data_IF_562496142417
#
_entry.id   IF_562496142417
#
_cell.length_a   1.000
_cell.length_b   1.000
_cell.length_c   1.000
_cell.angle_alpha   90.00
_cell.angle_beta   90.00
_cell.angle_gamma   90.00
#
_symmetry.space_group_name_H-M   'P 1'
#
loop_
_entity.id
_entity.type
_entity.pdbx_description
1 polymer ?
#
# COMPACT_ATOMS: atom_id res chain seq x y z
N UNK A 1 -11.40 32.96 -30.58
CA UNK A 1 -10.64 32.91 -30.42
C UNK A 1 -9.95 32.40 -29.30
N UNK A 2 -9.20 31.46 -29.38
CA UNK A 2 -8.54 30.85 -28.02
C UNK A 2 -8.97 29.86 -26.92
N UNK A 3 -8.32 28.44 -26.88
CA UNK A 3 -7.21 27.90 -27.16
C UNK A 3 -7.48 26.12 -27.11
N UNK A 4 -7.09 25.75 -28.34
CA UNK A 4 -7.15 23.68 -27.84
C UNK A 4 -5.87 23.72 -27.03
N UNK A 5 -6.65 22.82 -26.15
CA UNK A 5 -5.15 22.50 -25.13
C UNK A 5 -4.59 21.46 -26.16
N UNK A 6 -3.60 20.87 -26.09
CA UNK A 6 -2.14 19.98 -26.40
C UNK A 6 -2.77 19.31 -25.49
N UNK A 7 -2.66 17.49 -26.32
CA UNK A 7 -2.57 16.62 -25.40
C UNK A 7 -0.91 16.52 -24.83
N UNK A 8 -0.87 16.53 -23.47
CA UNK A 8 0.15 16.24 -22.96
C UNK A 8 0.14 15.08 -22.38
N UNK A 9 1.25 14.43 -23.08
CA UNK A 9 2.30 13.29 -22.02
C UNK A 9 1.83 12.06 -23.59
N UNK A 10 2.87 12.30 -24.66
CA UNK A 10 2.88 10.72 -25.48
C UNK A 10 4.47 10.75 -25.68
N UNK A 11 5.07 11.05 -24.44
CA UNK A 11 6.49 10.81 -25.08
C UNK A 11 7.30 10.73 -23.58
N UNK A 12 7.15 9.77 -22.71
CA UNK A 12 7.49 9.68 -20.87
C UNK A 12 8.28 8.29 -21.21
N UNK A 13 7.86 6.92 -22.09
CA UNK A 13 7.62 5.60 -21.83
C UNK A 13 9.02 4.87 -22.68
N UNK A 14 9.92 5.85 -22.95
CA UNK A 14 11.02 5.36 -24.09
C UNK A 14 12.57 5.51 -23.10
N UNK A 15 12.53 5.91 -21.88
CA UNK A 15 13.90 6.19 -21.10
C UNK A 15 13.99 5.20 -19.96
N UNK A 16 12.93 4.35 -20.02
CA UNK A 16 12.67 3.08 -18.99
C UNK A 16 13.80 1.81 -19.65
N UNK A 17 14.52 1.31 -18.69
CA UNK A 17 15.60 0.27 -18.61
C UNK A 17 14.34 -0.99 -18.95
N UNK A 18 14.41 -1.47 -19.95
CA UNK A 18 13.90 -2.60 -19.74
C UNK A 18 14.06 -3.55 -18.75
N UNK A 19 12.72 -3.93 -17.77
CA UNK A 19 12.95 -5.13 -16.91
C UNK A 19 12.55 -6.69 -16.97
N UNK A 20 13.73 -6.95 -17.38
CA UNK A 20 13.47 -8.01 -18.48
C UNK A 20 14.94 -9.13 -17.30
N UNK A 21 14.47 -10.44 -16.72
CA UNK A 21 15.30 -11.38 -16.51
C UNK A 21 14.93 -12.66 -17.55
N UNK A 22 16.63 -12.65 -18.19
CA UNK A 22 16.81 -13.79 -18.92
C UNK A 22 17.41 -15.07 -18.88
N UNK A 23 17.47 -15.34 -17.33
CA UNK A 23 17.74 -16.63 -17.15
C UNK A 23 18.98 -16.42 -15.72
N UNK A 24 19.32 -17.31 -14.79
CA UNK A 24 20.28 -17.44 -14.07
C UNK A 24 21.54 -17.43 -15.07
N UNK A 25 22.12 -18.34 -15.97
CA UNK A 25 23.16 -18.32 -16.55
C UNK A 25 23.73 -17.17 -17.29
N UNK A 26 22.56 -16.28 -17.83
CA UNK A 26 22.64 -15.28 -18.61
C UNK A 26 23.51 -14.15 -17.69
N UNK A 27 22.41 -13.89 -16.16
CA UNK A 27 23.22 -13.13 -15.65
C UNK A 27 24.31 -13.67 -14.85
N UNK A 28 24.22 -14.53 -14.62
CA UNK A 28 25.61 -15.13 -14.02
C UNK A 28 27.07 -14.56 -14.67
N UNK A 29 27.29 -15.02 -16.13
CA UNK A 29 27.85 -13.93 -17.12
C UNK A 29 28.30 -12.87 -17.06
N UNK A 30 26.99 -11.81 -17.02
CA UNK A 30 27.14 -10.38 -16.44
C UNK A 30 27.49 -10.11 -15.39
N UNK A 31 27.36 -10.56 -14.70
CA UNK A 31 28.04 -10.21 -13.19
C UNK A 31 29.76 -10.66 -13.28
N UNK A 32 29.89 -12.01 -13.77
CA UNK A 32 31.26 -12.03 -13.24
C UNK A 32 31.72 -10.92 -14.66
N UNK A 33 31.37 -10.63 -15.81
CA UNK A 33 32.06 -10.01 -16.83
C UNK A 33 32.35 -8.33 -16.09
N UNK A 34 31.22 -8.04 -15.11
CA UNK A 34 30.90 -6.36 -14.37
C UNK A 34 32.35 -6.28 -13.66
N UNK A 35 32.66 -7.83 -13.39
CA UNK A 35 33.62 -7.81 -11.76
C UNK A 35 32.44 -7.64 -10.72
N UNK A 36 31.26 -8.31 -10.86
CA UNK A 36 30.87 -9.15 -9.12
C UNK A 36 31.01 -10.18 -9.18
N UNK A 37 31.22 -10.24 -7.98
CA UNK A 37 32.00 -11.79 -7.09
C UNK A 37 30.72 -12.48 -6.28
N UNK A 38 29.70 -12.04 -6.17
CA UNK A 38 28.31 -12.78 -5.74
C UNK A 38 27.78 -13.57 -6.84
N UNK A 39 27.25 -14.68 -6.76
CA UNK A 39 26.33 -15.77 -7.11
C UNK A 39 25.12 -14.99 -7.46
N UNK A 40 24.33 -15.72 -8.57
CA UNK A 40 22.73 -15.25 -8.74
C UNK A 40 21.87 -15.85 -7.51
N UNK A 41 22.41 -16.90 -6.66
CA UNK A 41 21.75 -17.44 -5.83
C UNK A 41 22.24 -16.18 -4.49
N UNK A 42 23.19 -15.66 -4.30
CA UNK A 42 23.51 -14.83 -3.11
C UNK A 42 23.15 -13.69 -4.07
N UNK A 43 22.65 -13.01 -4.69
CA UNK A 43 22.27 -11.70 -5.08
C UNK A 43 20.55 -11.88 -4.65
N UNK A 44 19.95 -12.76 -5.28
CA UNK A 44 18.19 -13.51 -4.75
C UNK A 44 18.66 -13.74 -3.27
N UNK A 45 19.15 -13.89 -2.40
CA UNK A 45 19.53 -13.81 -0.93
C UNK A 45 19.30 -12.25 -0.73
N UNK A 46 20.34 -11.39 -1.28
CA UNK A 46 20.74 -9.96 -1.03
C UNK A 46 18.94 -9.28 -1.24
N UNK A 47 18.42 -9.92 -2.49
CA UNK A 47 17.33 -9.34 -2.55
C UNK A 47 15.76 -9.65 -1.84
N UNK A 48 15.82 -11.15 -1.29
CA UNK A 48 14.85 -11.32 -0.13
C UNK A 48 14.87 -10.47 0.83
N UNK A 49 16.21 -10.09 1.30
CA UNK A 49 16.30 -9.41 2.63
C UNK A 49 16.07 -8.15 2.72
N UNK A 50 16.58 -7.28 1.30
CA UNK A 50 16.18 -5.67 0.66
C UNK A 50 14.45 -6.00 0.72
N UNK A 51 13.54 -7.11 0.33
CA UNK A 51 12.76 -7.08 0.20
C UNK A 51 11.86 -6.89 1.53
N UNK A 52 11.88 -7.82 2.45
CA UNK A 52 11.70 -7.82 3.61
C UNK A 52 12.44 -6.80 4.74
N UNK A 53 13.08 -6.06 4.29
CA UNK A 53 13.46 -4.74 5.34
C UNK A 53 12.87 -3.53 4.35
N UNK A 54 12.15 -3.64 3.49
CA UNK A 54 11.18 -2.63 2.34
C UNK A 54 12.54 -1.55 1.72
N UNK A 55 13.48 -2.15 1.48
CA UNK A 55 14.37 -1.25 1.00
C UNK A 55 14.34 -1.31 -0.82
N UNK A 56 14.76 -0.28 -1.32
CA UNK A 56 14.06 -0.33 -3.03
C UNK A 56 15.32 -0.89 -3.64
N UNK A 57 14.96 -1.82 -5.28
CA UNK A 57 16.15 -2.20 -5.76
C UNK A 57 17.12 -1.16 -6.17
N UNK A 58 16.81 0.17 -6.58
CA UNK A 58 17.76 0.94 -6.97
C UNK A 58 18.94 1.57 -5.90
N UNK A 59 18.72 1.37 -4.81
CA UNK A 59 19.52 1.27 -3.34
C UNK A 59 20.45 0.22 -3.38
N UNK A 60 19.92 -1.26 -3.49
CA UNK A 60 20.64 -2.33 -3.23
C UNK A 60 21.20 -2.68 -4.42
N UNK A 61 21.01 -2.29 -5.70
CA UNK A 61 21.31 -2.94 -6.82
C UNK A 61 22.67 -2.53 -7.18
N UNK A 62 23.60 -1.03 -6.11
CA UNK A 62 24.54 -0.69 -6.65
C UNK A 62 25.82 -1.38 -5.76
N UNK A 63 25.11 -1.69 -4.39
CA UNK A 63 26.02 -2.62 -3.03
C UNK A 63 26.57 -3.92 -3.96
N UNK A 64 25.50 -4.66 -4.78
CA UNK A 64 25.77 -5.73 -4.93
C UNK A 64 27.69 -5.84 -5.87
N UNK A 65 28.50 -4.58 -5.52
CA UNK A 65 29.72 -4.92 -6.16
C UNK A 65 30.80 -4.70 -4.95
N UNK A 66 31.92 -4.86 -4.58
CA UNK A 66 32.52 -4.32 -3.64
C UNK A 66 33.35 -2.94 -4.30
N UNK A 67 33.42 -3.23 -5.69
CA UNK A 67 34.44 -2.00 -6.54
C UNK A 67 33.75 -1.61 -7.75
N UNK A 68 33.77 -0.75 -8.09
CA UNK A 68 33.45 0.53 -8.64
C UNK A 68 32.95 -0.73 -10.02
N UNK A 69 31.97 -1.26 -11.03
CA UNK A 69 32.01 -2.34 -11.69
C UNK A 69 32.13 -1.67 -13.12
N UNK A 70 32.36 -2.75 -13.90
CA UNK A 70 33.63 -2.58 -15.32
C UNK A 70 32.54 -3.26 -16.47
N UNK A 71 31.75 -1.98 -16.91
CA UNK A 71 31.44 -2.94 -18.52
C UNK A 71 32.17 -2.50 -19.28
N UNK A 72 32.50 -3.73 -20.59
CA UNK A 72 32.93 -3.51 -21.95
C UNK A 72 32.08 -2.27 -22.91
N UNK A 73 30.60 -2.42 -22.75
CA UNK A 73 29.91 -1.56 -23.80
C UNK A 73 29.09 -1.31 -22.45
N UNK A 74 28.53 0.25 -23.02
CA UNK A 74 27.26 0.80 -22.76
C UNK A 74 26.08 -0.64 -22.85
N UNK A 75 25.56 -1.15 -23.44
CA UNK A 75 25.08 -2.08 -23.65
C UNK A 75 24.84 -3.37 -23.07
N UNK A 76 26.31 -3.44 -22.70
CA UNK A 76 26.38 -4.68 -21.56
C UNK A 76 25.86 -4.18 -19.87
N UNK A 77 26.35 -2.77 -20.06
CA UNK A 77 25.69 -2.26 -18.50
C UNK A 77 24.12 -2.33 -18.47
N UNK A 78 23.46 -1.62 -19.78
CA UNK A 78 22.09 -1.88 -19.83
C UNK A 78 21.35 -3.11 -19.78
N UNK A 79 22.14 -4.64 -20.50
CA UNK A 79 21.78 -5.52 -20.12
C UNK A 79 21.84 -6.13 -19.19
N UNK A 80 22.93 -6.19 -18.15
CA UNK A 80 23.20 -6.26 -16.71
C UNK A 80 21.88 -5.98 -15.89
N UNK A 81 21.83 -4.31 -15.56
CA UNK A 81 20.69 -4.16 -15.41
C UNK A 81 19.22 -4.25 -15.40
N UNK A 82 19.34 -4.51 -16.46
CA UNK A 82 17.86 -4.82 -17.28
C UNK A 82 17.34 -6.34 -17.05
N UNK A 83 18.17 -7.16 -16.45
CA UNK A 83 18.47 -8.36 -15.74
C UNK A 83 18.05 -8.00 -14.64
N UNK A 84 19.15 -7.21 -13.48
CA UNK A 84 18.80 -7.21 -12.01
C UNK A 84 17.63 -7.10 -11.61
N UNK A 85 16.78 -5.40 -12.50
CA UNK A 85 15.95 -5.55 -12.21
C UNK A 85 14.68 -6.16 -12.32
N UNK A 86 15.02 -7.16 -13.68
CA UNK A 86 13.71 -7.95 -13.76
C UNK A 86 13.77 -9.17 -12.68
N UNK A 87 15.13 -10.01 -12.07
CA UNK A 87 15.04 -10.40 -11.33
C UNK A 87 14.69 -9.67 -9.70
N UNK A 88 14.74 -8.82 -9.74
CA UNK A 88 14.08 -8.03 -7.98
C UNK A 88 13.02 -7.82 -8.21
N UNK A 89 11.88 -7.74 -9.52
CA UNK A 89 10.60 -7.99 -9.95
C UNK A 89 10.43 -9.26 -9.88
N UNK A 90 10.69 -10.32 -10.08
CA UNK A 90 10.87 -11.73 -9.79
C UNK A 90 10.77 -12.22 -8.28
N UNK A 91 12.02 -11.47 -7.78
CA UNK A 91 11.59 -12.13 -6.21
C UNK A 91 10.98 -11.22 -4.99
N UNK A 92 10.47 -9.93 -5.44
CA UNK A 92 9.81 -9.28 -4.74
C UNK A 92 8.40 -9.58 -5.08
N UNK A 93 7.84 -10.32 -6.34
CA UNK A 93 6.81 -10.86 -6.57
C UNK A 93 6.68 -12.15 -6.17
N UNK A 94 7.44 -12.99 -5.72
CA UNK A 94 8.07 -14.34 -5.10
C UNK A 94 7.64 -14.02 -3.46
N UNK A 95 8.53 -12.78 -3.24
CA UNK A 95 7.98 -12.57 -1.91
C UNK A 95 6.49 -11.98 -1.76
N UNK A 96 6.17 -12.08 -2.56
CA UNK A 96 4.60 -11.27 -3.03
C UNK A 96 3.74 -12.28 -2.81
N UNK A 97 4.19 -13.55 -3.77
CA UNK A 97 3.44 -15.12 -3.58
C UNK A 97 3.58 -16.03 -2.04
N UNK A 98 4.68 -15.63 -1.51
CA UNK A 98 4.65 -16.35 -0.32
C UNK A 98 3.82 -15.19 1.20
N UNK A 99 3.64 -13.82 0.42
CA UNK A 99 3.06 -13.49 1.28
C UNK A 99 1.73 -13.65 1.95
N UNK A 100 1.69 -13.46 3.24
CA UNK A 100 0.20 -14.30 3.93
C UNK A 100 -1.19 -13.99 2.67
N UNK A 101 -1.60 -15.16 2.64
CA UNK A 101 -3.01 -15.71 1.95
C UNK A 101 -3.74 -15.14 2.55
N UNK A 102 -4.84 -14.01 2.58
CA UNK A 102 -5.40 -13.38 2.79
C UNK A 102 -6.88 -14.40 2.49
N UNK A 103 -7.23 -15.50 1.63
CA UNK A 103 -7.76 -16.29 2.01
C UNK A 103 -7.97 -17.41 2.73
N UNK A 104 -8.99 -17.72 3.86
CA UNK A 104 -9.06 -18.91 4.79
C UNK A 104 -8.66 -17.97 5.92
N UNK A 105 -8.59 -16.99 6.19
CA UNK A 105 -8.36 -16.34 7.56
C UNK A 105 -9.70 -16.34 7.88
N UNK A 106 -9.20 -16.73 9.66
CA UNK A 106 -10.23 -16.44 10.26
C UNK A 106 -10.90 -15.06 10.65
N UNK A 107 -11.99 -14.67 10.21
CA UNK A 107 -12.56 -13.71 9.97
C UNK A 107 -12.60 -13.09 11.15
N UNK A 108 -13.22 -13.78 12.58
CA UNK A 108 -12.93 -13.47 13.70
C UNK A 108 -11.72 -13.32 14.78
N UNK A 109 -10.44 -13.65 14.31
CA UNK A 109 -9.08 -13.79 14.62
C UNK A 109 -8.30 -12.12 14.90
N UNK A 110 -7.87 -11.56 15.82
CA UNK A 110 -6.95 -10.36 15.64
C UNK A 110 -6.66 -10.09 14.59
N UNK A 111 -6.08 -9.08 13.77
CA UNK A 111 -5.64 -8.81 12.87
C UNK A 111 -3.99 -8.42 13.30
N UNK A 112 -2.98 -8.88 12.04
CA UNK A 112 -1.92 -8.90 12.46
C UNK A 112 -1.00 -7.63 11.22
N UNK A 113 -0.50 -6.84 12.15
CA UNK A 113 -0.19 -5.85 10.85
C UNK A 113 0.46 -6.68 9.40
N UNK A 114 0.88 -7.42 9.11
CA UNK A 114 1.33 -8.26 8.41
C UNK A 114 0.11 -8.66 6.99
N UNK A 115 -1.15 -8.36 7.68
CA UNK A 115 -2.59 -8.68 6.72
C UNK A 115 -3.20 -7.67 6.41
N UNK A 116 -3.10 -6.35 7.05
CA UNK A 116 -3.50 -5.13 7.18
C UNK A 116 -2.58 -4.56 5.65
N UNK A 117 -1.54 -4.79 5.69
CA UNK A 117 -0.49 -4.19 4.66
C UNK A 117 -0.33 -5.06 3.64
N UNK A 118 -0.51 -6.44 3.76
CA UNK A 118 -0.92 -7.38 2.16
C UNK A 118 -2.12 -7.22 1.68
N UNK A 119 -2.82 -6.22 2.66
CA UNK A 119 -4.48 -6.19 1.99
C UNK A 119 -4.74 -4.41 1.03
N UNK A 120 -3.91 -3.66 1.80
CA UNK A 120 -3.39 -2.64 1.56
C UNK A 120 -2.63 -2.92 0.26
N UNK A 121 -2.03 -2.88 -0.10
CA UNK A 121 -1.21 -3.07 -1.15
C UNK A 121 -1.86 -3.92 -2.13
N UNK A 122 -2.78 -4.56 -2.09
CA UNK A 122 -3.55 -5.11 -3.03
C UNK A 122 -4.38 -4.16 -3.53
N UNK A 123 -5.03 -2.98 -2.88
CA UNK A 123 -5.93 -2.07 -2.89
C UNK A 123 -4.86 -0.68 -3.92
N UNK A 124 -3.64 -1.11 -3.50
CA UNK A 124 -2.72 -0.09 -4.30
C UNK A 124 -2.12 -0.52 -5.72
N UNK A 125 -2.58 -1.56 -6.24
CA UNK A 125 -2.38 -2.97 -7.21
C UNK A 125 -3.39 -3.39 -8.25
N UNK A 126 -4.79 -2.09 -7.47
CA UNK A 126 -5.50 -2.84 -8.26
C UNK A 126 -5.68 -1.61 -9.53
N UNK A 127 -6.25 -2.08 -10.87
CA UNK A 127 -6.38 -1.39 -12.22
C UNK A 127 -7.36 -0.16 -11.83
N UNK A 128 -7.51 0.72 -12.39
CA UNK A 128 -8.32 1.76 -12.70
C UNK A 128 -10.21 1.59 -12.61
N UNK A 129 -10.19 0.61 -13.44
CA UNK A 129 -11.51 -0.45 -13.31
C UNK A 129 -12.12 -0.50 -12.15
N UNK A 130 -11.42 -1.49 -11.70
CA UNK A 130 -11.37 -2.37 -10.32
C UNK A 130 -11.54 -1.71 -9.12
N UNK A 131 -10.40 -0.52 -9.19
CA UNK A 131 -10.11 0.29 -8.34
C UNK A 131 -12.34 1.30 -8.06
N UNK A 132 -12.27 1.59 -9.04
CA UNK A 132 -13.69 2.39 -9.49
C UNK A 132 -14.83 1.42 -8.59
N UNK A 133 -14.62 0.03 -9.08
CA UNK A 133 -15.72 -0.81 -8.71
C UNK A 133 -15.84 -1.27 -7.78
N UNK A 134 -14.36 -1.12 -6.55
CA UNK A 134 -14.50 -1.21 -5.02
C UNK A 134 -15.44 -0.13 -4.71
N UNK A 135 -15.02 1.18 -5.20
CA UNK A 135 -15.18 2.37 -4.24
C UNK A 135 -16.97 2.84 -4.80
N UNK A 136 -17.44 1.97 -6.16
CA UNK A 136 -18.69 2.15 -6.19
C UNK A 136 -19.24 1.46 -4.87
N UNK A 137 -18.79 0.12 -4.91
CA UNK A 137 -19.70 -0.98 -4.00
C UNK A 137 -19.75 -0.59 -2.70
N UNK A 138 -18.05 0.13 -1.84
CA UNK A 138 -18.46 0.94 -0.94
C UNK A 138 -19.50 2.03 -0.83
N UNK A 139 -19.38 2.88 -1.37
CA UNK A 139 -20.08 4.01 -1.77
C UNK A 139 -21.91 3.72 -1.45
N UNK A 140 -22.10 2.60 -1.93
CA UNK A 140 -23.22 2.00 -2.59
C UNK A 140 -23.82 0.93 -1.03
N UNK A 141 -23.00 0.64 -0.27
CA UNK A 141 -23.17 -0.51 0.83
C UNK A 141 -23.52 0.06 2.01
N UNK A 142 -22.29 1.46 1.99
CA UNK A 142 -21.69 2.06 3.57
C UNK A 142 -22.71 3.11 3.34
N UNK A 143 -23.53 3.59 3.33
CA UNK A 143 -24.08 4.59 3.51
C UNK A 143 -24.01 5.26 4.73
N UNK A 144 -24.48 4.59 5.85
CA UNK A 144 -24.39 4.96 7.23
C UNK A 144 -23.19 5.36 7.54
N UNK A 145 -21.76 4.99 7.24
CA UNK A 145 -20.63 5.30 7.20
C UNK A 145 -20.27 6.66 6.55
N UNK A 146 -20.49 6.95 5.62
CA UNK A 146 -20.38 8.20 4.52
C UNK A 146 -21.09 9.06 5.44
N UNK A 147 -22.43 9.07 6.01
CA UNK A 147 -22.91 9.87 6.49
C UNK A 147 -22.84 10.37 8.46
N UNK A 148 -21.95 9.50 8.90
CA UNK A 148 -21.36 9.25 10.08
C UNK A 148 -20.12 10.02 9.98
N UNK A 149 -19.13 9.62 8.89
CA UNK A 149 -18.04 10.68 8.69
C UNK A 149 -18.49 12.13 8.25
N UNK A 150 -19.18 12.43 7.61
CA UNK A 150 -19.74 13.89 6.85
C UNK A 150 -20.40 14.24 7.93
N UNK A 151 -20.95 13.98 9.04
CA UNK A 151 -21.50 14.89 10.36
C UNK A 151 -20.72 15.07 11.33
N UNK A 152 -20.00 13.85 11.59
CA UNK A 152 -18.62 14.16 13.02
C UNK A 152 -17.72 15.01 12.18
N UNK A 153 -17.74 15.49 10.81
CA UNK A 153 -16.60 16.20 10.14
C UNK A 153 -16.99 17.73 9.56
N UNK A 154 -18.25 17.54 10.01
CA UNK A 154 -18.94 18.74 9.77
C UNK A 154 -18.78 20.31 10.15
N UNK A 155 -18.34 21.05 9.59
CA UNK A 155 -17.28 22.51 9.62
C UNK A 155 -16.05 22.41 9.47
N UNK A 156 -14.97 20.75 9.47
CA UNK A 156 -13.73 20.85 8.42
C UNK A 156 -13.61 21.38 7.28
N UNK A 157 -12.55 20.88 6.22
CA UNK A 157 -12.00 21.24 5.38
C UNK A 157 -12.33 20.25 4.34
N UNK A 158 -12.65 20.82 2.75
CA UNK A 158 -12.87 19.65 2.14
C UNK A 158 -12.13 18.23 2.08
N UNK A 159 -10.60 18.82 2.04
CA UNK A 159 -9.41 17.99 2.26
C UNK A 159 -9.50 16.91 3.49
N UNK A 160 -9.91 17.42 4.68
CA UNK A 160 -10.41 16.44 5.68
C UNK A 160 -11.43 15.30 5.85
N UNK A 161 -12.46 16.17 5.22
CA UNK A 161 -13.57 15.19 4.76
C UNK A 161 -13.01 13.72 3.64
N UNK A 162 -12.79 14.45 2.71
CA UNK A 162 -11.89 13.83 1.59
C UNK A 162 -11.07 12.71 1.59
N UNK A 163 -9.71 13.13 2.88
CA UNK A 163 -9.13 12.14 3.71
C UNK A 163 -9.69 11.24 4.51
N UNK A 164 -10.79 11.76 5.30
CA UNK A 164 -11.24 10.92 5.96
C UNK A 164 -11.94 9.88 5.61
N UNK A 165 -12.81 10.06 4.51
CA UNK A 165 -13.52 9.17 3.47
C UNK A 165 -12.92 8.16 2.74
N UNK A 166 -11.43 8.83 2.31
CA UNK A 166 -10.79 7.93 1.47
C UNK A 166 -10.17 6.34 2.83
N UNK A 167 -9.43 7.16 3.84
CA UNK A 167 -9.39 6.16 4.82
C UNK A 167 -10.51 5.24 5.48
N UNK A 168 -11.45 5.63 5.72
CA UNK A 168 -12.38 4.72 5.66
C UNK A 168 -13.11 4.15 4.49
N UNK A 169 -12.83 4.08 3.24
CA UNK A 169 -12.91 3.10 2.17
C UNK A 169 -11.63 2.11 2.54
N UNK A 170 -10.77 3.07 2.78
CA UNK A 170 -9.23 1.45 3.03
C UNK A 170 -9.60 0.46 4.00
N UNK A 171 -10.05 1.21 4.94
CA UNK A 171 -10.58 0.35 6.34
C UNK A 171 -11.39 -0.26 5.97
N UNK A 172 -12.80 -0.46 5.28
CA UNK A 172 -13.77 -1.40 4.64
C UNK A 172 -12.32 -2.40 3.88
N UNK A 173 -12.45 -2.08 2.66
CA UNK A 173 -11.65 -2.81 2.22
C UNK A 173 -10.59 -3.33 2.43
N UNK A 174 -10.04 -3.52 3.36
CA UNK A 174 -9.21 -4.47 4.15
C UNK A 174 -9.96 -5.27 4.78
N UNK A 175 -11.02 -4.38 5.69
CA UNK A 175 -11.79 -5.68 6.37
C UNK A 175 -12.70 -6.67 5.45
N UNK A 176 -12.73 -5.86 4.20
CA UNK A 176 -13.55 -7.02 3.16
C UNK A 176 -12.56 -7.87 2.70
N UNK A 177 -11.04 -7.63 1.84
CA UNK A 177 -10.10 -8.56 2.05
C UNK A 177 -9.88 -9.89 2.91
N UNK A 178 -9.93 -9.44 4.29
CA UNK A 178 -9.89 -10.28 5.61
C UNK A 178 -10.70 -11.13 5.65
N UNK A 179 -11.92 -11.04 5.56
CA UNK A 179 -12.99 -11.88 5.69
C UNK A 179 -13.82 -12.76 4.63
N UNK A 180 -13.00 -12.20 3.57
CA UNK A 180 -12.77 -13.35 2.11
C UNK A 180 -14.33 -13.34 1.79
N UNK A 181 -14.73 -14.61 1.93
CA UNK A 181 -16.47 -14.82 1.58
C UNK A 181 -17.49 -14.14 2.06
N UNK A 182 -16.68 -13.65 3.65
CA UNK A 182 -18.34 -12.97 4.68
C UNK A 182 -17.81 -11.71 4.18
N UNK A 183 -19.10 -11.10 3.98
CA UNK A 183 -18.99 -9.60 4.12
C UNK A 183 -18.88 -8.84 5.10
N UNK A 184 -18.00 -7.74 5.30
CA UNK A 184 -18.12 -6.70 6.24
C UNK A 184 -19.70 -6.61 6.34
N UNK A 185 -19.86 -6.46 7.62
CA UNK A 185 -21.47 -6.20 7.78
C UNK A 185 -21.69 -4.67 7.70
N UNK A 186 -22.80 -4.23 7.37
CA UNK A 186 -23.40 -2.64 7.40
C UNK A 186 -23.39 -1.92 8.58
N UNK A 187 -22.59 -1.08 9.30
CA UNK A 187 -22.89 -0.52 10.61
C UNK A 187 -23.98 -0.12 10.69
N UNK A 188 -25.02 -0.03 11.88
CA UNK A 188 -25.93 0.88 11.80
C UNK A 188 -25.08 1.98 12.29
N UNK A 189 -26.31 3.36 12.19
CA UNK A 189 -25.82 4.88 12.20
C UNK A 189 -25.55 4.95 14.24
N UNK A 190 -26.37 3.98 15.03
CA UNK A 190 -26.29 4.16 16.52
C UNK A 190 -25.20 3.00 17.21
N UNK A 191 -24.29 2.24 16.50
CA UNK A 191 -23.42 0.96 16.38
C UNK A 191 -22.21 2.55 16.26
N UNK A 192 -22.36 3.26 14.93
CA UNK A 192 -20.82 4.43 14.94
C UNK A 192 -20.81 5.57 15.87
N UNK A 193 -22.09 5.98 16.53
CA UNK A 193 -22.48 6.99 17.12
C UNK A 193 -21.45 6.47 18.57
N UNK A 194 -22.19 5.56 19.27
CA UNK A 194 -21.98 4.61 20.35
C UNK A 194 -19.91 4.34 20.69
N UNK A 195 -19.61 3.72 19.54
CA UNK A 195 -18.22 3.61 19.06
C UNK A 195 -17.41 5.04 19.27
N UNK A 196 -18.18 6.08 19.15
CA UNK A 196 -17.19 7.22 19.12
C UNK A 196 -16.78 8.09 20.26
N UNK A 197 -18.38 7.90 20.73
CA UNK A 197 -18.74 8.20 22.39
C UNK A 197 -17.71 7.26 23.40
N UNK A 198 -16.86 6.40 23.13
CA UNK A 198 -16.01 5.46 24.07
C UNK A 198 -14.90 5.74 24.75
N UNK A 199 -14.83 6.17 25.90
CA UNK A 199 -13.45 6.65 26.23
C UNK A 199 -12.09 6.05 26.14
N UNK A 200 -11.52 6.52 25.04
CA UNK A 200 -10.28 6.40 24.47
C UNK A 200 -9.00 6.50 25.99
N UNK A 201 -9.52 6.94 27.04
CA UNK A 201 -7.92 6.72 28.00
C UNK A 201 -8.23 5.48 28.79
N UNK A 202 -9.57 4.57 28.37
CA UNK A 202 -9.82 3.80 29.57
C UNK A 202 -9.43 2.24 28.32
N UNK A 203 -9.57 2.50 27.30
CA UNK A 203 -9.56 1.19 25.96
C UNK A 203 -8.28 0.93 25.29
N UNK A 204 -7.69 0.00 24.91
CA UNK A 204 -6.91 -0.32 23.90
C UNK A 204 -7.53 -0.26 22.66
N UNK A 205 -6.22 0.34 21.87
CA UNK A 205 -6.50 0.84 20.62
C UNK A 205 -7.40 -0.56 19.47
N UNK A 206 -8.41 -0.12 19.06
CA UNK A 206 -9.12 -1.23 18.21
C UNK A 206 -8.30 -1.44 16.99
N UNK A 207 -7.57 -2.61 16.83
CA UNK A 207 -7.20 -3.19 15.75
C UNK A 207 -6.04 -2.29 15.08
N UNK A 208 -4.80 -2.18 15.93
CA UNK A 208 -3.47 -1.69 16.12
C UNK A 208 -3.02 -1.02 14.96
N UNK A 209 -2.61 -2.07 13.81
CA UNK A 209 -2.09 -2.53 12.44
C UNK A 209 -2.88 -1.11 11.59
N UNK A 210 -4.34 -1.39 11.58
CA UNK A 210 -5.34 -0.38 10.85
C UNK A 210 -4.77 0.97 11.35
N UNK A 211 -4.87 1.28 12.61
CA UNK A 211 -4.75 3.04 13.41
C UNK A 211 -3.16 3.27 13.18
N UNK A 212 -1.78 2.60 13.23
CA UNK A 212 -0.55 2.59 13.00
C UNK A 212 -0.87 3.11 11.10
N UNK A 213 -1.50 2.23 10.31
CA UNK A 213 -1.57 2.80 8.56
C UNK A 213 -2.26 4.22 8.40
N UNK A 214 -3.81 4.58 9.63
CA UNK A 214 -4.09 5.96 9.10
C UNK A 214 -3.55 6.63 9.70
N UNK A 215 -2.37 6.44 11.04
CA UNK A 215 -1.76 7.65 11.78
C UNK A 215 -0.35 8.19 10.68
N UNK A 216 0.07 7.04 9.52
CA UNK A 216 0.93 7.42 8.61
C UNK A 216 0.61 8.00 7.51
N UNK A 217 -0.56 7.88 7.29
CA UNK A 217 -1.67 8.18 5.82
C UNK A 217 -1.46 9.57 6.53
N UNK A 218 -2.30 9.96 7.44
CA UNK A 218 -3.02 11.67 8.15
C UNK A 218 -1.51 12.54 8.27
N UNK A 219 -0.49 12.11 8.37
CA UNK A 219 1.32 12.68 8.52
C UNK A 219 1.58 13.11 7.10
N UNK A 220 1.20 12.08 6.05
CA UNK A 220 1.46 12.16 4.70
C UNK A 220 0.41 13.45 3.91
N UNK A 221 -0.64 13.21 4.66
CA UNK A 221 -1.62 13.90 3.30
C UNK A 221 -1.43 15.67 4.41
N UNK A 222 -0.80 15.65 5.87
CA UNK A 222 -0.22 16.72 6.52
C UNK A 222 1.00 17.49 6.14
N UNK A 223 2.08 16.97 5.54
CA UNK A 223 2.86 17.36 4.89
C UNK A 223 2.43 17.08 3.60
N UNK A 224 1.21 16.86 2.98
CA UNK A 224 1.24 16.93 1.62
C UNK A 224 1.47 18.97 0.34
N UNK A 225 2.40 18.94 -0.31
CA UNK A 225 2.57 20.54 -0.62
C UNK A 225 1.17 20.97 -1.08
N UNK A 226 0.32 20.42 -1.94
CA UNK A 226 -0.71 21.66 -1.99
C UNK A 226 -1.87 21.24 -1.50
N UNK A 227 -2.30 19.86 -1.31
CA UNK A 227 -3.50 19.86 -0.16
C UNK A 227 -2.83 19.34 0.71
N UNK A 228 -2.49 20.16 1.95
CA UNK A 228 -1.98 19.67 3.18
C UNK A 228 -3.69 19.63 4.06
N UNK A 229 -3.68 18.76 4.67
CA UNK A 229 -4.35 17.97 5.84
C UNK A 229 -4.06 19.18 7.09
N UNK A 230 -4.82 20.17 7.20
CA UNK A 230 -4.69 20.85 8.57
C UNK A 230 -4.79 20.47 9.99
N UNK A 231 -3.50 20.23 10.76
CA UNK A 231 -2.98 19.59 12.17
C UNK A 231 -4.21 19.58 12.58
N UNK A 232 -5.05 20.96 13.04
CA UNK A 232 -6.17 20.55 13.57
C UNK A 232 -7.68 19.90 13.35
N UNK A 233 -7.12 18.75 12.03
CA UNK A 233 -8.04 18.19 11.22
C UNK A 233 -7.79 16.72 11.88
N UNK A 234 -6.72 16.48 12.39
CA UNK A 234 -6.31 15.30 12.39
C UNK A 234 -6.67 14.79 13.76
N UNK A 235 -6.48 15.27 14.98
CA UNK A 235 -7.25 14.29 16.02
C UNK A 235 -8.90 14.42 15.74
N UNK A 236 -9.84 14.99 15.56
CA UNK A 236 -11.06 14.88 14.79
C UNK A 236 -11.28 13.50 13.86
N UNK A 237 -10.47 13.81 12.89
CA UNK A 237 -10.38 12.58 12.24
C UNK A 237 -9.97 10.62 12.61
N UNK A 238 -9.08 10.86 13.85
CA UNK A 238 -8.63 9.79 14.24
C UNK A 238 -9.75 9.29 15.47
N UNK A 239 -10.48 9.85 15.46
CA UNK A 239 -11.45 9.85 16.67
C UNK A 239 -13.01 9.03 15.76
N UNK A 240 -13.20 9.71 14.30
CA UNK A 240 -14.00 9.33 13.78
C UNK A 240 -13.25 7.71 13.22
N UNK A 241 -11.93 7.91 12.37
CA UNK A 241 -11.73 6.28 11.90
C UNK A 241 -11.63 5.35 13.10
N UNK A 242 -11.18 5.72 14.72
CA UNK A 242 -10.92 5.13 15.77
C UNK A 242 -12.89 4.08 15.63
N UNK A 243 -13.97 4.88 15.98
CA UNK A 243 -14.84 4.52 15.73
C UNK A 243 -15.46 3.48 14.72
N UNK A 244 -15.14 3.51 13.38
CA UNK A 244 -15.07 3.04 12.02
C UNK A 244 -14.56 1.67 12.39
N UNK A 245 -12.96 2.00 13.20
CA UNK A 245 -12.52 0.35 13.33
C UNK A 245 -12.68 -0.62 14.10
N UNK A 246 -13.38 -0.07 15.49
CA UNK A 246 -14.22 -0.62 16.22
C UNK A 246 -15.46 -1.62 15.68
N UNK A 247 -16.31 -0.76 14.57
CA UNK A 247 -17.14 -0.85 14.21
C UNK A 247 -17.05 -1.85 13.13
N UNK A 248 -16.42 -1.82 12.24
CA UNK A 248 -16.01 -2.75 11.22
C UNK A 248 -14.81 -3.72 11.27
N UNK A 249 -14.11 -3.79 12.73
CA UNK A 249 -12.93 -4.92 12.87
C UNK A 249 -13.69 -6.03 13.40
N UNK A 250 -13.19 -7.17 13.32
CA UNK A 250 -14.23 -8.50 13.42
C UNK A 250 -13.95 -8.99 14.73
N UNK A 251 -15.34 -9.00 15.00
CA UNK A 251 -15.33 -9.21 16.88
C UNK A 251 -14.75 -10.45 16.93
N UNK A 252 -13.84 -10.04 17.95
CA UNK A 252 -13.16 -10.95 19.01
C UNK A 252 -14.30 -11.99 19.62
N UNK A 253 -13.70 -13.03 19.21
CA UNK A 253 -14.77 -14.04 20.19
C UNK A 253 -14.11 -13.95 21.59
N UNK A 254 -15.04 -13.79 22.78
CA UNK A 254 -14.94 -13.39 24.19
C UNK A 254 -14.84 -14.87 24.20
#
# INVERSE_FOLDING_TARGET
MTRKLPPARAHADDRRLPRHFEGPEILAELLEASGCDLTVDDVVEEFQCAVEEGTAAHEVIPLLWELEPKFRSPDAARRTFSNLFGLWDEVAADARGELISLEGLDPDAPLKPEHVDRAWFELDELDRPAWRKARDRFDNLQFDLHSFVFEHLAGLTDVAIETALDLTFETWWICERLRGADRVPRPSRAALDAACELDVEAEAEPEPGLAAIHTARLWEQAADETRPLPEEAIAPIERVLRAVRTVLAPKRAR
#
